data_IF_554760396211
#
_entry.id   IF_554760396211
#
_cell.length_a   1.000
_cell.length_b   1.000
_cell.length_c   1.000
_cell.angle_alpha   90.00
_cell.angle_beta   90.00
_cell.angle_gamma   90.00
#
_symmetry.space_group_name_H-M   'P 1'
#
loop_
_entity.id
_entity.type
_entity.pdbx_description
1 polymer ?
#
# COMPACT_ATOMS: atom_id res chain seq x y z
N UNK A 1 -39.56 -12.18 24.04
CA UNK A 1 -39.17 -10.37 24.64
C UNK A 1 -37.72 -10.41 24.39
N UNK A 2 -37.38 -9.89 23.60
CA UNK A 2 -35.50 -9.95 23.57
C UNK A 2 -35.28 -8.87 24.60
N UNK A 3 -34.18 -8.86 25.74
CA UNK A 3 -33.12 -8.40 26.22
C UNK A 3 -31.92 -8.08 25.39
N UNK A 4 -31.40 -7.07 25.28
CA UNK A 4 -30.58 -6.35 24.68
C UNK A 4 -29.44 -6.41 25.22
N UNK A 5 -28.42 -7.30 24.77
CA UNK A 5 -27.00 -7.19 25.28
C UNK A 5 -26.47 -6.22 24.52
N UNK A 6 -26.15 -5.08 25.53
CA UNK A 6 -25.19 -4.11 25.06
C UNK A 6 -24.00 -4.83 25.50
N UNK A 7 -22.98 -4.90 24.58
CA UNK A 7 -21.43 -5.58 24.34
C UNK A 7 -21.00 -4.24 24.97
N UNK A 8 -20.14 -4.13 26.46
CA UNK A 8 -19.21 -3.29 27.15
C UNK A 8 -18.18 -3.10 26.06
N UNK A 9 -18.32 -2.60 25.03
CA UNK A 9 -16.29 -2.44 24.08
C UNK A 9 -15.36 -2.03 25.28
N UNK A 10 -14.89 -2.75 25.62
CA UNK A 10 -13.55 -2.46 26.58
C UNK A 10 -12.43 -1.56 26.13
N UNK A 11 -12.13 -0.66 27.38
CA UNK A 11 -11.44 0.62 27.25
C UNK A 11 -9.95 0.39 25.98
N UNK A 12 -9.26 -1.04 26.14
CA UNK A 12 -8.44 -1.35 25.48
C UNK A 12 -9.26 -1.79 24.00
N UNK A 13 -10.01 -1.99 23.97
CA UNK A 13 -10.79 -2.52 22.42
C UNK A 13 -11.40 -1.13 21.52
N UNK A 14 -11.91 0.28 22.53
CA UNK A 14 -11.63 1.12 22.40
C UNK A 14 -10.19 2.09 21.73
N UNK A 15 -9.80 2.11 22.93
CA UNK A 15 -7.77 2.52 22.30
C UNK A 15 -7.33 1.89 21.26
N UNK A 16 -7.52 0.56 20.83
CA UNK A 16 -7.16 0.27 19.67
C UNK A 16 -7.86 0.09 18.75
N UNK A 17 -8.99 0.51 18.35
CA UNK A 17 -10.37 0.63 17.50
C UNK A 17 -9.71 2.34 17.48
N UNK A 18 -9.49 3.36 18.04
CA UNK A 18 -8.98 4.10 17.70
C UNK A 18 -7.92 4.58 17.23
N UNK A 19 -6.78 3.60 17.70
CA UNK A 19 -5.29 3.32 17.05
C UNK A 19 -5.62 2.76 15.50
N UNK A 20 -6.56 1.85 15.63
CA UNK A 20 -6.80 1.63 14.30
C UNK A 20 -7.49 2.99 13.38
N UNK A 21 -8.13 3.77 14.00
CA UNK A 21 -8.85 4.72 13.02
C UNK A 21 -7.63 5.19 12.77
N UNK A 22 -6.72 5.54 13.33
CA UNK A 22 -5.66 6.67 12.90
C UNK A 22 -4.20 6.18 11.95
N UNK A 23 -4.34 6.28 10.76
CA UNK A 23 -3.06 5.87 10.48
C UNK A 23 -1.62 6.58 10.23
N UNK A 24 -2.16 7.94 10.41
CA UNK A 24 -0.88 9.10 10.98
C UNK A 24 -0.93 9.60 12.46
N UNK A 25 0.01 10.49 12.53
CA UNK A 25 0.04 10.69 13.89
C UNK A 25 -0.71 12.35 13.93
N UNK A 26 -1.82 12.40 14.88
CA UNK A 26 -2.71 13.59 14.46
C UNK A 26 -1.71 15.01 14.18
N UNK A 27 -0.67 15.27 14.96
CA UNK A 27 0.11 16.43 14.97
C UNK A 27 0.51 16.72 13.44
N UNK A 28 1.60 15.53 12.82
CA UNK A 28 1.84 15.70 11.38
C UNK A 28 0.78 15.68 10.31
N UNK A 29 -0.73 15.29 10.75
CA UNK A 29 -1.72 15.24 9.70
C UNK A 29 -2.40 17.61 10.03
N UNK A 30 -2.53 17.25 11.26
CA UNK A 30 -2.60 19.23 11.03
C UNK A 30 -1.57 19.76 10.66
N UNK A 31 -0.59 19.25 10.76
CA UNK A 31 0.62 20.35 10.24
C UNK A 31 0.32 20.52 8.54
N UNK A 32 0.19 19.54 8.20
CA UNK A 32 0.17 19.10 6.47
C UNK A 32 -1.28 20.19 6.43
N UNK A 33 -2.45 19.73 6.80
CA UNK A 33 -3.79 20.22 6.66
C UNK A 33 -3.69 21.75 6.94
N UNK A 34 -2.98 22.35 7.82
CA UNK A 34 -2.55 23.66 7.87
C UNK A 34 -1.89 24.46 6.66
N UNK A 35 -1.32 23.96 6.24
CA UNK A 35 -0.04 24.53 4.60
C UNK A 35 -1.30 24.16 3.77
N UNK A 36 -1.55 23.00 3.34
CA UNK A 36 -2.99 23.27 1.98
C UNK A 36 -4.10 23.83 2.18
N UNK A 37 -4.39 24.53 3.54
CA UNK A 37 -5.69 25.37 3.35
C UNK A 37 -6.13 26.42 2.39
N UNK A 38 -5.13 27.04 1.81
CA UNK A 38 -5.71 27.67 0.32
C UNK A 38 -6.08 26.43 -0.59
N UNK A 39 -6.24 25.37 -0.44
CA UNK A 39 -6.20 24.76 -1.68
C UNK A 39 -5.23 24.89 -2.68
N UNK A 40 -4.48 25.46 -2.89
CA UNK A 40 -3.55 25.43 -4.49
C UNK A 40 -2.79 24.31 -4.30
N UNK A 41 -2.37 24.20 -5.86
CA UNK A 41 -1.28 22.52 -6.18
C UNK A 41 0.17 22.98 -5.44
N UNK A 42 0.50 24.54 -5.41
CA UNK A 42 1.83 24.17 -4.74
C UNK A 42 1.79 24.01 -2.99
N UNK A 43 1.05 24.45 -2.51
CA UNK A 43 0.90 24.48 -0.95
C UNK A 43 0.53 22.42 -0.60
N UNK A 44 -0.37 21.55 -1.68
CA UNK A 44 0.24 19.80 -1.63
C UNK A 44 1.81 19.74 -1.75
N UNK A 45 2.28 20.33 -2.76
CA UNK A 45 3.36 20.45 -2.88
C UNK A 45 4.35 20.27 -1.60
N UNK A 46 4.31 21.77 -1.53
CA UNK A 46 5.00 22.08 -0.05
C UNK A 46 5.01 21.25 1.23
N UNK A 47 3.74 21.30 1.51
CA UNK A 47 3.26 19.90 2.51
C UNK A 47 3.93 18.85 2.59
N UNK A 48 4.01 18.15 1.92
CA UNK A 48 4.61 16.93 1.50
C UNK A 48 6.40 17.26 1.40
N UNK A 49 6.71 18.20 0.85
CA UNK A 49 8.49 18.15 0.92
C UNK A 49 8.87 19.01 2.21
N UNK A 50 8.14 19.25 2.90
CA UNK A 50 8.50 19.76 3.89
C UNK A 50 8.35 18.93 4.94
N UNK A 51 7.66 18.35 4.87
CA UNK A 51 7.40 16.67 5.77
C UNK A 51 8.21 15.31 5.15
N UNK A 52 8.52 15.12 3.96
CA UNK A 52 9.13 13.87 3.81
C UNK A 52 9.62 13.16 4.50
N UNK A 53 10.41 13.72 4.98
CA UNK A 53 11.06 12.35 6.38
C UNK A 53 10.02 11.75 7.10
N UNK A 54 8.54 12.46 7.39
CA UNK A 54 8.42 11.24 8.04
C UNK A 54 7.00 11.12 7.00
N UNK A 55 7.30 11.39 6.05
CA UNK A 55 6.08 10.85 5.22
C UNK A 55 6.90 9.35 4.06
N UNK A 56 7.99 9.70 4.35
CA UNK A 56 8.55 8.59 3.97
C UNK A 56 8.51 7.23 4.80
N UNK A 57 8.57 7.08 5.92
CA UNK A 57 8.09 6.04 6.35
C UNK A 57 7.45 6.00 7.51
N UNK A 58 6.21 5.87 7.47
CA UNK A 58 5.01 6.13 7.96
C UNK A 58 4.52 4.71 8.60
N UNK A 59 4.98 4.37 9.92
CA UNK A 59 5.15 3.02 10.66
C UNK A 59 3.29 2.63 10.43
N UNK A 60 3.45 1.27 9.65
CA UNK A 60 2.03 0.81 9.83
C UNK A 60 2.17 -0.60 10.46
N UNK A 61 0.37 -1.41 11.23
CA UNK A 61 0.66 -2.30 11.84
C UNK A 61 1.06 -3.55 11.22
N UNK A 62 1.77 -4.38 11.60
CA UNK A 62 2.22 -5.61 11.66
C UNK A 62 1.03 -6.59 11.37
N UNK A 63 0.07 -6.77 12.39
CA UNK A 63 -1.05 -6.89 11.76
C UNK A 63 -1.90 -7.41 10.66
N UNK A 64 -1.99 -8.43 9.85
CA UNK A 64 -2.90 -8.66 9.36
C UNK A 64 -3.83 -9.77 9.84
N UNK A 65 -5.20 -8.91 9.68
CA UNK A 65 -6.12 -9.22 10.19
C UNK A 65 -7.11 -10.09 9.16
N UNK A 66 -6.33 -10.81 8.08
CA UNK A 66 -6.91 -11.26 6.58
C UNK A 66 -6.50 -12.68 6.96
N UNK A 67 -7.87 -13.38 6.95
CA UNK A 67 -7.52 -15.39 6.40
C UNK A 67 -7.03 -15.09 5.76
N UNK A 68 -6.33 -16.35 4.76
CA UNK A 68 -5.39 -17.17 4.38
C UNK A 68 -6.76 -17.45 2.55
N UNK A 69 -8.03 -17.78 3.23
CA UNK A 69 -8.72 -17.66 1.99
C UNK A 69 -9.26 -16.10 1.35
N UNK A 70 -9.37 -15.09 1.92
CA UNK A 70 -9.34 -13.68 1.67
C UNK A 70 -7.89 -13.21 0.78
N UNK A 71 -6.87 -13.69 1.62
CA UNK A 71 -5.43 -13.27 0.90
C UNK A 71 -5.44 -13.71 -0.25
N UNK A 72 -5.89 -15.14 -0.74
CA UNK A 72 -6.08 -15.67 -2.17
C UNK A 72 -6.55 -15.06 -3.12
N UNK A 73 -7.87 -14.79 -2.46
CA UNK A 73 -8.91 -13.76 -3.26
C UNK A 73 -8.28 -12.62 -3.79
N UNK A 74 -7.99 -12.10 -2.74
CA UNK A 74 -7.00 -10.72 -2.95
C UNK A 74 -6.23 -11.32 -3.98
N UNK A 75 -5.27 -11.86 -3.98
CA UNK A 75 -4.05 -12.21 -4.53
C UNK A 75 -4.20 -12.35 -6.06
N UNK A 76 -5.35 -13.43 -6.14
CA UNK A 76 -6.05 -13.47 -7.64
C UNK A 76 -6.46 -12.35 -8.47
N UNK A 77 -6.93 -11.17 -8.20
CA UNK A 77 -7.01 -10.10 -8.74
C UNK A 77 -5.93 -9.24 -9.21
N UNK A 78 -4.52 -9.68 -8.54
CA UNK A 78 -3.27 -8.75 -8.65
C UNK A 78 -2.60 -9.56 -9.49
N UNK A 79 -1.80 -8.53 -10.22
CA UNK A 79 -0.40 -8.83 -11.05
C UNK A 79 0.22 -8.96 -9.96
N UNK A 80 0.84 -9.94 -9.95
CA UNK A 80 1.86 -10.58 -8.72
C UNK A 80 3.23 -10.68 -9.64
N UNK A 81 5.01 -10.21 -8.64
CA UNK A 81 5.69 -10.74 -9.54
C UNK A 81 6.69 -11.17 -8.16
N UNK A 82 7.26 -12.15 -8.15
CA UNK A 82 8.14 -12.80 -7.62
C UNK A 82 9.60 -13.06 -7.79
N UNK A 83 10.56 -12.22 -7.01
CA UNK A 83 11.74 -12.16 -7.82
C UNK A 83 12.50 -11.36 -8.92
N UNK A 84 11.54 -10.69 -9.27
CA UNK A 84 11.15 -10.28 -10.84
C UNK A 84 10.95 -11.22 -12.04
N UNK A 85 10.21 -11.90 -11.58
CA UNK A 85 9.19 -12.93 -12.72
C UNK A 85 7.69 -12.33 -12.26
N UNK A 86 7.42 -11.90 -13.66
CA UNK A 86 5.81 -11.77 -13.35
C UNK A 86 4.85 -13.33 -13.15
N UNK A 87 3.97 -13.23 -12.92
CA UNK A 87 2.70 -14.52 -12.69
C UNK A 87 1.37 -13.95 -13.39
N UNK A 88 1.50 -14.48 -14.71
CA UNK A 88 0.57 -14.01 -16.12
C UNK A 88 -0.74 -15.58 -16.04
N UNK A 89 -1.50 -15.29 -16.91
CA UNK A 89 -2.60 -16.06 -17.04
C UNK A 89 -3.51 -16.98 -15.80
N UNK A 90 -4.20 -17.82 -16.54
CA UNK A 90 -5.67 -18.00 -15.63
C UNK A 90 -4.95 -18.97 -14.42
N UNK A 91 -4.10 -19.68 -14.62
CA UNK A 91 -3.10 -20.54 -13.38
C UNK A 91 -2.16 -19.53 -12.52
N UNK A 92 -2.12 -18.24 -12.31
CA UNK A 92 -1.25 -17.38 -11.97
C UNK A 92 -1.65 -17.28 -10.61
N UNK A 93 -1.79 -17.46 -9.76
CA UNK A 93 -2.04 -17.22 -8.06
C UNK A 93 -1.84 -18.90 -8.06
N UNK A 94 -1.67 -19.66 -8.28
CA UNK A 94 -1.36 -21.41 -7.90
C UNK A 94 0.33 -21.36 -8.41
N UNK A 95 0.20 -21.21 -9.29
CA UNK A 95 1.89 -20.90 -9.96
C UNK A 95 2.55 -20.16 -8.87
N UNK A 96 1.91 -19.11 -8.85
CA UNK A 96 2.86 -17.80 -7.34
C UNK A 96 3.03 -18.87 -6.12
N UNK A 97 1.94 -19.29 -5.66
CA UNK A 97 1.63 -20.14 -4.39
C UNK A 97 2.63 -21.16 -4.48
N UNK A 98 2.64 -22.08 -5.74
CA UNK A 98 3.53 -23.00 -5.48
C UNK A 98 4.73 -22.55 -5.67
N UNK A 99 5.62 -21.64 -6.19
CA UNK A 99 6.66 -21.21 -6.54
C UNK A 99 7.40 -20.58 -4.70
N UNK A 100 6.34 -19.50 -4.68
CA UNK A 100 6.78 -19.66 -2.90
C UNK A 100 7.19 -20.78 -1.79
N UNK A 101 5.95 -21.75 -2.01
CA UNK A 101 6.06 -22.84 -1.41
C UNK A 101 7.60 -23.22 -1.50
N UNK A 102 7.94 -23.62 -3.17
CA UNK A 102 8.80 -24.05 -3.43
C UNK A 102 10.43 -23.25 -3.13
N UNK A 103 10.42 -22.16 -2.96
CA UNK A 103 11.63 -21.27 -1.86
C UNK A 103 11.47 -21.39 -0.83
N UNK A 104 10.53 -21.80 0.22
CA UNK A 104 10.00 -21.51 2.01
C UNK A 104 10.93 -23.28 1.66
N UNK A 105 10.41 -24.08 0.98
CA UNK A 105 10.66 -25.39 1.03
C UNK A 105 12.58 -25.78 0.84
N UNK A 106 12.86 -24.96 0.80
CA UNK A 106 14.24 -24.85 0.71
C UNK A 106 15.89 -24.20 2.10
N UNK A 107 14.27 -23.76 2.56
CA UNK A 107 14.77 -22.93 3.82
C UNK A 107 14.52 -22.80 5.25
N UNK A 108 13.27 -23.57 4.76
CA UNK A 108 12.48 -24.12 6.41
C UNK A 108 12.13 -25.75 5.98
N UNK A 109 13.09 -26.16 7.35
CA UNK A 109 13.23 -27.51 7.11
C UNK A 109 12.26 -28.36 7.74
N UNK A 110 11.46 -27.53 8.81
CA UNK A 110 10.06 -27.67 9.84
C UNK A 110 8.80 -28.22 8.58
N UNK A 111 7.82 -29.05 8.59
CA UNK A 111 7.06 -29.06 7.80
C UNK A 111 6.10 -28.33 8.13
N UNK A 112 5.92 -28.03 9.58
CA UNK A 112 4.48 -27.14 10.30
C UNK A 112 5.13 -25.80 10.13
N UNK A 113 6.48 -25.12 10.37
CA UNK A 113 7.02 -24.03 9.86
C UNK A 113 6.31 -23.42 8.50
N UNK A 114 6.76 -24.61 7.56
CA UNK A 114 6.28 -24.39 6.41
C UNK A 114 5.35 -23.90 5.67
N UNK A 115 4.23 -24.31 5.99
CA UNK A 115 3.10 -24.03 5.98
C UNK A 115 2.88 -22.38 6.71
N UNK A 116 3.08 -22.16 7.95
CA UNK A 116 2.95 -21.06 8.37
C UNK A 116 3.40 -19.52 7.57
N UNK A 117 5.04 -19.96 7.25
CA UNK A 117 5.45 -18.71 7.04
C UNK A 117 5.07 -18.93 5.45
N UNK A 118 4.46 -19.97 4.98
CA UNK A 118 4.01 -20.03 3.39
C UNK A 118 2.39 -18.71 3.56
N UNK A 119 1.72 -19.04 4.50
CA UNK A 119 0.79 -18.43 4.74
C UNK A 119 1.02 -17.41 5.32
N UNK A 120 1.76 -16.50 5.82
CA UNK A 120 1.77 -15.54 6.41
C UNK A 120 2.49 -14.22 5.07
N UNK A 121 3.02 -14.59 4.30
CA UNK A 121 3.68 -14.70 3.29
C UNK A 121 2.43 -14.12 2.01
N UNK A 122 1.19 -15.21 2.03
CA UNK A 122 0.05 -14.91 1.28
C UNK A 122 -0.74 -13.92 1.55
N UNK A 123 -0.78 -13.93 3.04
CA UNK A 123 -1.38 -13.16 3.85
C UNK A 123 -0.84 -11.56 3.71
N UNK A 124 0.59 -11.20 3.85
CA UNK A 124 1.06 -10.03 3.36
C UNK A 124 0.92 -9.57 1.62
N UNK A 125 0.56 -10.38 1.27
CA UNK A 125 0.28 -10.10 -0.19
C UNK A 125 -0.87 -9.31 -0.24
N UNK A 126 -1.83 -9.21 0.99
CA UNK A 126 -3.25 -8.75 0.19
C UNK A 126 -3.33 -6.99 0.09
N UNK A 127 -3.61 -6.67 -1.06
CA UNK A 127 -3.52 -5.57 -1.51
C UNK A 127 -4.48 -4.96 -0.70
N UNK A 128 -5.83 -5.01 -0.60
CA UNK A 128 -6.93 -4.61 0.39
C UNK A 128 -6.73 -3.87 1.52
N UNK A 129 -5.66 -4.16 2.22
CA UNK A 129 -5.30 -3.93 3.31
C UNK A 129 -4.11 -2.62 3.06
N UNK A 130 -2.94 -2.76 2.30
CA UNK A 130 -2.43 -1.62 1.68
C UNK A 130 -2.97 -0.32 1.02
N UNK A 131 -4.06 -1.30 0.23
CA UNK A 131 -4.97 0.10 -0.41
C UNK A 131 -5.52 0.86 0.46
N UNK A 132 -6.38 -0.25 1.67
CA UNK A 132 -6.54 0.57 2.80
C UNK A 132 -5.65 2.06 3.42
N UNK A 133 -4.70 1.39 4.02
CA UNK A 133 -4.12 1.83 4.65
C UNK A 133 -3.32 3.52 4.02
N UNK A 134 -3.26 3.41 2.46
CA UNK A 134 -2.82 4.22 1.84
C UNK A 134 -4.37 5.50 1.46
N UNK A 135 -5.33 5.03 1.79
CA UNK A 135 -6.58 5.49 1.69
C UNK A 135 -6.42 6.72 2.77
N UNK A 136 -6.57 5.86 3.83
CA UNK A 136 -6.85 6.41 5.07
C UNK A 136 -5.78 7.53 5.43
N UNK A 137 -4.84 7.16 4.98
CA UNK A 137 -3.40 8.22 5.36
C UNK A 137 -3.81 9.08 4.42
N UNK A 138 -3.93 9.28 3.33
CA UNK A 138 -4.32 10.43 2.38
C UNK A 138 -5.49 11.50 2.94
N UNK A 139 -6.51 10.68 3.27
CA UNK A 139 -8.00 11.43 3.62
C UNK A 139 -7.51 12.18 4.77
N UNK A 140 -6.61 11.75 5.92
CA UNK A 140 -6.18 12.08 7.08
C UNK A 140 -5.18 13.25 6.38
N UNK A 141 -4.73 13.17 5.38
CA UNK A 141 -4.13 14.40 5.23
C UNK A 141 -4.29 15.23 4.40
N UNK A 142 -5.39 14.82 3.72
CA UNK A 142 -5.72 16.15 2.52
C UNK A 142 -7.48 15.75 1.93
N UNK A 143 -7.56 15.30 3.11
CA UNK A 143 -9.72 15.00 3.03
C UNK A 143 -9.98 16.79 3.53
N UNK A 144 -11.00 17.55 2.26
CA UNK A 144 -11.71 18.40 2.34
C UNK A 144 -12.86 18.41 1.79
N UNK A 145 -13.72 19.40 2.05
CA UNK A 145 -14.81 18.81 1.71
C UNK A 145 -15.12 19.07 0.13
N UNK A 146 -14.25 20.09 -0.74
CA UNK A 146 -14.58 20.40 -1.75
C UNK A 146 -13.51 19.65 -3.06
N UNK A 147 -12.49 18.22 -2.15
CA UNK A 147 -11.44 17.37 -2.79
C UNK A 147 -12.25 16.32 -2.66
N UNK A 148 -12.17 15.58 -3.93
CA UNK A 148 -12.02 13.79 -4.28
C UNK A 148 -11.24 13.61 -4.38
N UNK A 149 -10.53 12.57 -3.29
CA UNK A 149 -9.31 11.56 -3.50
C UNK A 149 -9.91 10.35 -4.14
N UNK A 150 -9.57 9.62 -5.30
CA UNK A 150 -10.36 8.38 -6.12
C UNK A 150 -8.78 7.80 -6.40
N UNK A 151 -8.23 6.60 -6.51
CA UNK A 151 -7.64 6.10 -7.59
C UNK A 151 -6.95 6.61 -8.93
N UNK A 152 -5.76 6.52 -9.50
CA UNK A 152 -5.81 7.16 -11.16
C UNK A 152 -5.73 5.93 -11.62
N UNK A 153 -6.92 6.29 -13.10
CA UNK A 153 -6.78 5.43 -13.92
C UNK A 153 -5.64 5.29 -15.26
N UNK A 154 -4.25 4.43 -13.91
CA UNK A 154 -3.40 4.19 -15.01
C UNK A 154 -2.80 2.59 -15.02
N UNK A 155 -2.00 2.59 -15.68
CA UNK A 155 -1.45 1.09 -15.86
C UNK A 155 -1.62 0.66 -14.23
N UNK A 156 -1.84 -0.98 -13.99
CA UNK A 156 -1.82 -1.33 -13.01
C UNK A 156 -0.15 -1.41 -12.53
N UNK A 157 0.37 -1.20 -11.61
CA UNK A 157 1.87 -1.95 -10.60
C UNK A 157 1.36 -3.10 -10.24
N UNK A 158 2.55 -3.82 -10.69
CA UNK A 158 2.28 -5.21 -9.90
C UNK A 158 2.66 -5.47 -8.53
N UNK A 159 1.93 -6.04 -7.90
CA UNK A 159 2.42 -6.71 -6.61
C UNK A 159 3.97 -7.29 -6.54
N UNK A 160 4.92 -6.42 -6.03
CA UNK A 160 6.80 -6.92 -6.14
C UNK A 160 6.31 -7.25 -4.78
N UNK A 161 6.79 -8.77 -4.67
CA UNK A 161 7.52 -9.88 -3.70
C UNK A 161 8.97 -10.14 -3.95
N UNK A 162 9.84 -10.19 -2.83
CA UNK A 162 11.66 -10.28 -3.26
C UNK A 162 10.95 -11.73 -2.06
N UNK A 163 11.77 -12.68 -2.57
CA UNK A 163 11.89 -13.63 -1.21
C UNK A 163 13.53 -14.72 -1.34
N UNK A 164 14.02 -14.83 -0.30
CA UNK A 164 15.25 -15.10 -0.21
C UNK A 164 16.06 -15.24 0.81
N UNK A 165 17.77 -15.48 0.81
CA UNK A 165 18.45 -15.22 1.74
C UNK A 165 18.82 -13.57 1.02
N UNK A 166 19.15 -13.00 2.30
CA UNK A 166 19.84 -11.90 2.22
C UNK A 166 21.09 -11.80 2.49
N UNK A 167 22.16 -11.13 0.98
CA UNK A 167 23.32 -11.47 0.70
C UNK A 167 24.37 -11.22 2.07
N UNK A 168 24.35 -10.26 2.56
CA UNK A 168 24.63 -9.68 4.15
C UNK A 168 24.52 -10.23 4.98
N UNK A 169 23.59 -11.08 5.31
CA UNK A 169 23.73 -11.77 6.77
C UNK A 169 23.23 -12.89 6.48
N UNK A 170 22.59 -13.90 5.22
CA UNK A 170 22.76 -14.75 5.08
C UNK A 170 21.11 -15.40 5.61
N UNK A 171 20.49 -14.54 5.87
CA UNK A 171 18.93 -14.82 7.12
C UNK A 171 17.62 -14.41 5.79
N UNK A 172 16.95 -15.13 6.09
CA UNK A 172 15.69 -15.69 4.98
C UNK A 172 14.50 -14.78 5.35
N UNK A 173 14.49 -13.91 4.34
CA UNK A 173 13.50 -12.63 4.17
C UNK A 173 12.96 -12.60 3.17
N UNK A 174 11.35 -12.14 3.42
CA UNK A 174 10.37 -11.85 2.32
C UNK A 174 10.58 -9.87 2.53
N UNK A 175 10.54 -9.66 1.26
CA UNK A 175 9.71 -8.27 1.37
C UNK A 175 8.71 -8.08 0.14
N UNK A 176 7.57 -7.48 0.19
CA UNK A 176 6.29 -7.08 -0.50
C UNK A 176 6.31 -6.02 -0.13
N UNK A 177 6.29 -5.23 -1.70
CA UNK A 177 5.95 -3.89 -2.12
C UNK A 177 4.85 -3.47 -2.92
N UNK A 178 3.89 -2.63 -1.89
CA UNK A 178 2.35 -2.11 -2.70
C UNK A 178 2.63 -1.13 -3.22
N UNK A 179 2.29 -0.84 -4.74
CA UNK A 179 2.44 0.73 -4.99
C UNK A 179 0.57 0.72 -5.71
N UNK A 180 0.30 2.14 -4.50
CA UNK A 180 -1.03 2.09 -4.70
C UNK A 180 -0.73 3.77 -5.47
N UNK A 181 -1.76 4.23 -6.57
CA UNK A 181 -1.40 5.73 -7.38
C UNK A 181 -2.89 6.29 -7.31
N UNK A 182 -3.10 7.70 -6.24
CA UNK A 182 -4.17 8.47 -6.21
C UNK A 182 -4.31 10.15 -6.77
N UNK A 183 -5.31 10.23 -6.80
CA UNK A 183 -5.26 11.63 -7.24
C UNK A 183 -6.15 12.30 -6.44
N UNK A 184 -6.03 13.39 -6.56
CA UNK A 184 -6.61 14.58 -5.73
C UNK A 184 -7.33 15.48 -7.11
N UNK A 185 -8.64 15.71 -6.75
CA UNK A 185 -9.72 16.24 -7.91
C UNK A 185 -10.45 17.37 -7.04
N UNK A 186 -10.80 18.72 -7.55
CA UNK A 186 -11.36 19.62 -6.89
C UNK A 186 -13.16 19.05 -7.81
N UNK A 187 -13.99 19.57 -6.67
CA UNK A 187 -15.02 19.50 -7.14
C UNK A 187 -15.85 20.76 -8.00
N UNK A 188 -15.26 21.67 -8.07
CA UNK A 188 -15.04 22.28 -9.31
C UNK A 188 -14.74 21.88 -10.64
N UNK A 189 -13.87 21.12 -10.75
CA UNK A 189 -13.32 20.58 -12.32
C UNK A 189 -14.10 19.66 -12.27
N UNK A 190 -14.59 18.66 -11.43
CA UNK A 190 -15.01 17.20 -12.14
C UNK A 190 -16.46 17.85 -12.62
N UNK A 191 -17.31 19.28 -11.79
CA UNK A 191 -18.55 20.26 -12.33
C UNK A 191 -18.44 20.44 -13.68
N UNK A 192 -17.03 20.71 -14.02
CA UNK A 192 -16.94 21.66 -15.38
C UNK A 192 -16.76 20.31 -16.12
N UNK A 193 -16.03 19.43 -15.78
CA UNK A 193 -15.91 18.18 -17.10
C UNK A 193 -17.82 17.52 -17.60
N UNK A 194 -18.29 17.20 -16.06
CA UNK A 194 -20.10 16.89 -16.70
C UNK A 194 -20.51 17.57 -17.73
N UNK A 195 -20.15 18.92 -17.60
CA UNK A 195 -21.02 19.91 -18.39
C UNK A 195 -20.20 20.10 -19.76
N UNK A 196 -19.28 19.41 -20.03
CA UNK A 196 -18.13 19.25 -21.09
C UNK A 196 -18.38 18.14 -21.90
N UNK A 197 -18.05 17.87 -22.91
CA UNK A 197 -17.79 16.47 -23.76
C UNK A 197 -16.96 15.94 -23.66
N UNK A 198 -15.90 16.14 -22.90
CA UNK A 198 -14.60 15.62 -22.62
C UNK A 198 -14.76 14.57 -21.87
N UNK A 199 -13.98 13.84 -21.71
CA UNK A 199 -14.30 11.82 -21.09
C UNK A 199 -13.31 11.62 -20.04
N UNK A 200 -12.29 12.19 -19.84
CA UNK A 200 -11.13 12.42 -18.99
C UNK A 200 -11.00 13.17 -18.64
N UNK A 201 -10.31 13.53 -16.96
CA UNK A 201 -9.79 14.58 -16.14
C UNK A 201 -8.15 14.10 -15.62
N UNK A 202 -7.76 14.72 -15.47
CA UNK A 202 -6.58 14.82 -15.29
C UNK A 202 -6.53 15.40 -13.19
N UNK A 203 -5.95 14.40 -12.74
CA UNK A 203 -5.66 15.07 -10.87
C UNK A 203 -4.79 16.44 -10.92
N UNK A 204 -5.29 17.46 -10.49
CA UNK A 204 -4.74 18.27 -10.13
C UNK A 204 -3.98 18.51 -9.09
N UNK A 205 -3.54 16.93 -8.78
CA UNK A 205 -2.30 16.63 -7.42
C UNK A 205 -2.18 15.23 -7.99
N UNK A 206 -1.36 14.44 -7.95
CA UNK A 206 -1.26 13.35 -8.01
C UNK A 206 -0.20 12.48 -7.00
N UNK A 207 -0.83 11.51 -6.46
CA UNK A 207 -0.20 11.31 -5.01
C UNK A 207 0.48 9.61 -5.26
N UNK A 208 1.53 9.16 -5.33
CA UNK A 208 2.05 8.03 -4.93
C UNK A 208 2.22 7.60 -3.69
N UNK A 209 1.67 6.05 -3.14
CA UNK A 209 1.81 5.86 -1.74
C UNK A 209 2.33 4.41 -2.40
N UNK A 210 3.34 3.84 -1.42
CA UNK A 210 4.16 2.64 -1.51
C UNK A 210 3.80 1.48 -0.20
N UNK A 211 3.46 1.22 0.06
CA UNK A 211 3.40 -0.10 1.20
C UNK A 211 4.38 -0.97 0.98
N UNK A 212 5.70 -0.99 2.08
CA UNK A 212 6.37 -2.33 2.11
C UNK A 212 6.68 -2.82 3.24
N UNK A 213 6.19 -3.98 3.52
CA UNK A 213 5.88 -5.06 4.12
C UNK A 213 7.71 -5.80 4.57
N UNK A 214 8.56 -5.56 5.68
CA UNK A 214 9.56 -6.50 5.48
C UNK A 214 9.41 -7.20 6.58
N UNK A 215 9.90 -8.84 6.49
CA UNK A 215 9.98 -10.23 7.16
C UNK A 215 11.45 -10.31 7.14
N UNK A 216 11.68 -10.83 8.47
CA UNK A 216 12.77 -12.35 8.84
C UNK A 216 11.95 -13.05 9.21
N UNK A 217 12.12 -14.39 8.21
CA UNK A 217 11.50 -15.48 8.54
C UNK A 217 12.35 -16.06 9.36
N UNK A 218 13.42 -15.73 9.29
CA UNK A 218 14.43 -16.77 10.31
C UNK A 218 13.78 -16.17 12.08
N UNK A 219 14.15 -15.10 12.32
CA UNK A 219 13.18 -14.77 13.42
C UNK A 219 11.86 -14.22 14.05
N UNK A 220 11.47 -14.63 12.64
CA UNK A 220 10.11 -13.98 13.14
C UNK A 220 9.42 -12.76 13.23
N UNK A 221 10.60 -11.69 12.92
CA UNK A 221 10.08 -10.76 13.13
C UNK A 221 9.64 -9.65 11.91
N UNK A 222 8.85 -9.11 12.19
CA UNK A 222 8.40 -7.70 11.26
C UNK A 222 8.24 -6.64 11.35
N UNK A 223 8.71 -5.78 10.10
CA UNK A 223 8.18 -4.29 9.88
C UNK A 223 7.25 -3.87 8.71
N UNK A 224 6.75 -3.00 8.89
CA UNK A 224 5.78 -2.09 7.75
C UNK A 224 5.31 -0.59 8.05
N UNK A 225 5.65 -0.07 6.96
CA UNK A 225 5.42 0.94 6.57
C UNK A 225 5.15 1.16 5.08
N UNK A 226 4.49 2.93 5.32
CA UNK A 226 3.82 3.14 3.94
C UNK A 226 5.06 5.00 3.73
N UNK A 227 4.90 4.97 2.67
CA UNK A 227 5.53 6.25 2.22
C UNK A 227 4.63 6.61 1.19
N UNK A 228 4.79 8.30 1.15
CA UNK A 228 3.67 9.14 0.32
C UNK A 228 4.58 9.48 -0.04
N UNK A 229 4.37 9.64 -1.34
CA UNK A 229 5.60 10.91 -2.40
C UNK A 229 5.10 11.55 -3.66
N UNK A 230 5.39 12.05 -4.85
CA UNK A 230 4.91 13.28 -5.50
C UNK A 230 5.67 11.47 -6.84
N UNK A 231 4.47 11.19 -8.20
CA UNK A 231 5.05 10.59 -9.10
C UNK A 231 6.63 11.55 -9.33
N UNK A 232 7.38 10.33 -10.07
CA UNK A 232 8.51 10.58 -10.23
C UNK A 232 8.00 11.93 -11.54
N UNK A 233 9.03 12.85 -11.46
CA UNK A 233 8.90 13.18 -12.64
C UNK A 233 9.26 12.43 -14.28
N UNK A 234 8.42 12.80 -15.60
CA UNK A 234 8.24 11.64 -16.27
C UNK A 234 9.98 11.48 -17.00
N UNK A 235 10.16 10.60 -17.05
CA UNK A 235 11.97 10.29 -17.62
C UNK A 235 11.79 10.73 -18.78
N UNK A 236 13.54 11.91 -18.90
CA UNK A 236 13.45 12.59 -19.71
C UNK A 236 13.80 11.71 -20.85
N UNK A 237 13.55 12.32 -21.90
CA UNK A 237 14.07 11.60 -23.36
C UNK A 237 15.60 10.56 -23.42
N UNK A 238 16.67 11.13 -22.62
CA UNK A 238 17.57 10.29 -22.66
C UNK A 238 17.26 9.16 -21.88
N UNK A 239 16.58 9.31 -20.62
CA UNK A 239 16.24 7.74 -19.42
C UNK A 239 15.88 6.76 -19.97
N UNK A 240 14.10 7.17 -20.86
CA UNK A 240 13.87 6.72 -22.29
C UNK A 240 14.74 5.61 -22.87
N UNK A 241 15.64 6.47 -23.46
CA UNK A 241 16.60 5.84 -24.55
C UNK A 241 17.78 5.17 -23.66
N UNK A 242 18.38 5.12 -22.44
CA UNK A 242 18.75 4.30 -22.03
C UNK A 242 18.24 3.38 -21.37
N UNK A 243 16.51 3.05 -20.79
CA UNK A 243 16.21 1.94 -20.55
C UNK A 243 15.88 0.94 -21.75
N UNK A 244 15.78 1.47 -23.29
CA UNK A 244 15.54 0.56 -24.34
C UNK A 244 16.64 0.02 -24.52
N UNK A 245 18.13 0.14 -24.10
CA UNK A 245 19.37 -0.21 -24.30
C UNK A 245 19.43 -1.45 -23.67
N UNK A 246 18.84 -2.12 -22.51
CA UNK A 246 19.33 -2.90 -21.31
C UNK A 246 18.24 -4.18 -21.42
#
# INVERSE_FOLDING_TARGET
MADLFQEQVTEEEFEQEQRRRHVLDTRLAVAVRCITRSGRRADYIDAVNSHLQRLTRIPLPVQCDVDTAQAFRDASREEIMLNGVCFIGDHRTEAFVAAVKRIVSRHVEQPESYLEVTDRIMRGCSRTLSGSDSYFALHQLFADPDILIKPRSTKVIPLSVTLGLDFSDHRFRCRIKSTNLYGLYRNEDIEALLRSSEQHMEPFVAIDTVVVEQMDLTTDKSHRYLSIKFPPSPPTKLELEIDELF
#
